data_IF_164473419891
#
_entry.id   IF_164473419891
#
_cell.length_a   1.000
_cell.length_b   1.000
_cell.length_c   1.000
_cell.angle_alpha   90.00
_cell.angle_beta   90.00
_cell.angle_gamma   90.00
#
_symmetry.space_group_name_H-M   'P 1'
#
loop_
_entity.id
_entity.type
_entity.pdbx_description
1 polymer ?
#
# COMPACT_ATOMS: atom_id res chain seq x y z
N UNK A 1 -15.00 1.65 -22.13
CA UNK A 1 -13.58 2.67 -22.35
C UNK A 1 -13.39 2.48 -20.92
N UNK A 2 -11.81 2.03 -20.65
CA UNK A 2 -11.07 2.05 -19.40
C UNK A 2 -10.42 2.89 -18.90
N UNK A 3 -9.70 3.51 -17.90
CA UNK A 3 -8.76 4.72 -17.49
C UNK A 3 -7.46 3.39 -17.26
N UNK A 4 -6.43 4.20 -18.33
CA UNK A 4 -4.96 4.15 -17.92
C UNK A 4 -4.58 4.55 -16.63
N UNK A 5 -3.38 4.37 -16.09
CA UNK A 5 -2.81 4.86 -14.63
C UNK A 5 -2.53 6.23 -15.22
N UNK A 6 -1.95 7.22 -16.53
CA UNK A 6 -1.75 8.32 -16.66
C UNK A 6 -3.14 9.03 -17.07
N UNK A 7 -4.02 8.57 -16.45
CA UNK A 7 -5.40 8.86 -17.68
C UNK A 7 -6.05 9.14 -18.46
N UNK A 8 -5.60 8.58 -19.28
CA UNK A 8 -5.87 8.03 -20.84
C UNK A 8 -6.94 7.22 -20.92
N UNK A 9 -7.60 7.09 -21.94
CA UNK A 9 -8.63 5.83 -21.97
C UNK A 9 -7.89 4.57 -23.46
N UNK A 10 -8.54 3.64 -23.00
CA UNK A 10 -8.53 2.81 -23.69
C UNK A 10 -9.76 1.45 -23.91
N UNK A 11 -9.85 0.81 -25.20
CA UNK A 11 -10.91 -0.05 -25.20
C UNK A 11 -10.59 -1.31 -24.87
N UNK A 12 -9.23 -1.73 -24.21
CA UNK A 12 -8.94 -2.89 -23.90
C UNK A 12 -8.99 -2.62 -22.45
N UNK A 13 -9.73 -3.66 -21.70
CA UNK A 13 -10.02 -4.24 -20.68
C UNK A 13 -8.85 -4.50 -19.68
N UNK A 14 -8.40 -5.07 -20.60
CA UNK A 14 -7.05 -5.84 -19.19
C UNK A 14 -5.49 -4.80 -19.23
N UNK A 15 -5.63 -3.81 -19.68
CA UNK A 15 -5.10 -2.53 -19.23
C UNK A 15 -5.78 -2.04 -18.50
N UNK A 16 -6.71 -2.05 -18.40
CA UNK A 16 -7.36 -1.43 -16.55
C UNK A 16 -6.46 -0.68 -15.41
N UNK A 17 -6.12 0.49 -15.06
CA UNK A 17 -5.35 0.98 -14.34
C UNK A 17 -6.36 1.72 -12.90
N UNK A 18 -5.81 2.28 -11.98
CA UNK A 18 -6.47 2.96 -10.85
C UNK A 18 -5.55 4.63 -11.58
N UNK A 19 -6.40 5.67 -11.59
CA UNK A 19 -5.60 7.30 -12.22
C UNK A 19 -4.08 6.92 -10.71
N UNK A 20 -3.49 7.52 -11.30
CA UNK A 20 -2.90 8.28 -10.44
C UNK A 20 -2.81 9.54 -10.18
N UNK A 21 -2.93 10.01 -11.23
CA UNK A 21 -3.12 11.67 -11.56
C UNK A 21 -4.98 12.31 -11.02
N UNK A 22 -4.75 13.61 -11.37
CA UNK A 22 -6.56 14.49 -11.34
C UNK A 22 -6.74 14.36 -12.88
N UNK A 23 -6.81 14.16 -13.81
CA UNK A 23 -7.14 14.08 -14.94
C UNK A 23 -7.45 13.12 -15.65
N UNK A 24 -8.63 13.40 -16.14
CA UNK A 24 -8.89 12.24 -17.33
C UNK A 24 -8.90 12.83 -18.86
N UNK A 25 -7.99 12.21 -20.05
CA UNK A 25 -7.58 13.09 -20.99
C UNK A 25 -8.52 11.85 -22.14
N UNK A 26 -8.93 12.35 -22.96
CA UNK A 26 -9.65 11.38 -24.31
C UNK A 26 -10.78 11.47 -24.30
N UNK A 27 -11.35 12.12 -23.26
CA UNK A 27 -12.62 12.04 -23.08
C UNK A 27 -13.75 13.00 -24.37
N UNK A 28 -14.95 12.51 -25.25
CA UNK A 28 -15.07 12.83 -26.45
C UNK A 28 -16.63 13.51 -25.57
N UNK A 29 -16.97 14.59 -25.99
CA UNK A 29 -18.56 15.34 -26.19
C UNK A 29 -19.59 14.70 -26.63
N UNK A 30 -20.73 14.33 -26.25
CA UNK A 30 -21.93 13.72 -26.28
C UNK A 30 -21.92 11.80 -26.42
N UNK A 31 -20.27 11.62 -25.37
CA UNK A 31 -20.43 10.18 -25.56
C UNK A 31 -20.74 9.99 -23.51
N UNK A 32 -21.65 9.32 -23.48
CA UNK A 32 -21.44 8.22 -22.10
C UNK A 32 -20.44 7.11 -21.69
N UNK A 33 -19.64 7.80 -20.06
CA UNK A 33 -18.66 7.09 -19.82
C UNK A 33 -19.32 6.50 -18.36
N UNK A 34 -18.92 5.15 -18.06
CA UNK A 34 -19.42 4.53 -16.92
C UNK A 34 -17.94 4.78 -16.19
N UNK A 35 -18.26 5.16 -14.89
CA UNK A 35 -17.57 5.48 -13.47
C UNK A 35 -17.49 4.01 -12.95
N UNK A 36 -16.40 3.52 -12.72
CA UNK A 36 -16.53 2.61 -11.57
C UNK A 36 -14.90 2.68 -10.59
N UNK A 37 -15.72 3.35 -9.38
CA UNK A 37 -15.12 2.85 -8.47
C UNK A 37 -13.57 1.98 -8.31
N UNK A 38 -12.15 2.47 -8.47
CA UNK A 38 -11.74 1.42 -8.10
C UNK A 38 -11.93 0.64 -6.21
N UNK A 39 -11.80 -0.46 -6.34
CA UNK A 39 -11.81 -1.12 -4.65
C UNK A 39 -10.41 -0.88 -4.46
N UNK A 40 -10.22 -0.14 -3.55
CA UNK A 40 -9.21 0.07 -2.91
C UNK A 40 -8.85 -1.30 -1.78
N UNK A 41 -7.28 -1.78 -1.83
CA UNK A 41 -7.50 -2.50 -1.26
C UNK A 41 -7.54 -2.33 0.56
N UNK A 42 -7.32 -3.58 1.52
CA UNK A 42 -6.92 -2.85 3.04
C UNK A 42 -6.03 -3.38 3.74
N UNK A 43 -5.19 -2.86 3.71
CA UNK A 43 -3.46 -3.22 4.43
C UNK A 43 -3.69 -3.75 5.68
N UNK A 44 -3.28 -5.01 6.04
CA UNK A 44 -3.73 -5.57 7.63
C UNK A 44 -2.01 -5.48 8.40
N UNK A 45 -1.92 -6.05 9.36
CA UNK A 45 -0.76 -6.64 9.72
C UNK A 45 -0.77 -7.52 10.90
N UNK A 46 0.60 -7.94 11.17
CA UNK A 46 0.88 -8.92 12.31
C UNK A 46 1.88 -8.62 12.90
N UNK A 47 2.42 -7.93 14.15
CA UNK A 47 1.38 -7.84 14.96
C UNK A 47 0.29 -6.79 14.75
N UNK A 48 -0.52 -6.13 15.44
CA UNK A 48 -1.59 -5.41 15.39
C UNK A 48 -1.39 -4.32 16.66
N UNK A 49 -0.65 -5.04 17.74
CA UNK A 49 -0.37 -3.89 18.86
C UNK A 49 1.29 -4.45 19.21
N UNK A 50 2.34 -3.33 19.48
CA UNK A 50 3.60 -3.27 19.90
C UNK A 50 3.90 -2.77 21.66
N UNK A 51 4.61 -2.57 22.12
CA UNK A 51 5.08 -2.02 23.32
C UNK A 51 6.84 -1.05 22.32
N UNK A 52 6.31 0.15 23.19
CA UNK A 52 7.74 1.11 23.21
C UNK A 52 8.59 0.18 23.74
N UNK A 53 9.94 0.60 23.19
CA UNK A 53 11.07 0.19 22.70
C UNK A 53 12.24 0.11 21.67
N UNK A 54 12.88 -0.92 21.87
CA UNK A 54 13.81 -1.51 20.40
C UNK A 54 12.71 -2.38 20.00
N UNK A 55 12.44 -2.62 19.18
CA UNK A 55 11.92 -3.42 18.06
C UNK A 55 13.06 -3.95 16.92
N UNK A 56 13.08 -5.35 17.45
CA UNK A 56 13.99 -6.55 16.37
C UNK A 56 13.22 -7.08 15.95
N UNK A 57 12.24 -7.48 15.24
CA UNK A 57 11.49 -8.64 14.24
C UNK A 57 11.17 -8.47 12.89
N UNK A 58 9.89 -9.40 12.58
CA UNK A 58 8.99 -9.75 11.23
C UNK A 58 8.19 -8.87 11.15
N UNK A 59 7.72 -8.26 10.86
CA UNK A 59 6.23 -7.81 10.22
C UNK A 59 5.56 -8.12 9.21
N UNK A 60 4.67 -9.11 9.38
CA UNK A 60 3.64 -9.49 8.36
C UNK A 60 2.87 -8.78 7.99
N UNK A 61 2.85 -8.73 6.17
CA UNK A 61 1.79 -7.62 6.24
C UNK A 61 1.12 -8.30 5.24
N UNK A 62 -0.56 -8.25 4.63
CA UNK A 62 -1.83 -9.17 4.41
C UNK A 62 -2.62 -7.79 3.73
N UNK A 63 -2.84 -8.40 2.35
CA UNK A 63 -3.73 -7.70 1.35
C UNK A 63 -4.92 -7.93 1.34
N UNK A 64 -6.10 -7.52 1.55
CA UNK A 64 -7.67 -7.84 1.27
C UNK A 64 -8.04 -6.58 0.09
N UNK A 65 -8.49 -7.13 -0.83
CA UNK A 65 -8.97 -6.57 -2.15
C UNK A 65 -7.98 -5.91 -3.01
N UNK A 66 -6.42 -6.39 -2.83
CA UNK A 66 -5.35 -6.31 -3.96
C UNK A 66 -4.39 -6.97 -3.81
N UNK A 67 -3.21 -6.88 -4.73
CA UNK A 67 -2.25 -7.65 -4.52
C UNK A 67 -1.07 -7.05 -5.08
N UNK A 68 0.01 -7.40 -4.53
CA UNK A 68 1.19 -7.15 -5.29
C UNK A 68 1.84 -7.38 -6.88
N UNK A 69 2.13 -6.23 -7.50
CA UNK A 69 3.02 -6.81 -9.02
C UNK A 69 4.71 -6.70 -8.77
N UNK A 70 5.30 -7.21 -7.77
CA UNK A 70 6.35 -7.63 -7.09
C UNK A 70 6.65 -6.73 -6.08
N UNK A 71 7.11 -7.03 -5.25
CA UNK A 71 6.86 -6.20 -3.71
C UNK A 71 8.35 -6.14 -3.39
N UNK A 72 8.49 -4.65 -3.37
CA UNK A 72 10.04 -4.26 -3.18
C UNK A 72 9.82 -3.21 -1.58
N UNK A 73 10.83 -4.12 -0.89
CA UNK A 73 10.58 -3.04 0.48
C UNK A 73 11.19 -1.22 0.41
N UNK A 74 11.46 -1.23 -0.32
CA UNK A 74 12.20 0.42 -0.49
C UNK A 74 10.55 1.24 -0.99
N UNK A 75 9.46 0.25 -0.92
CA UNK A 75 8.02 0.86 -0.82
C UNK A 75 6.92 0.98 0.38
N UNK A 76 8.23 0.64 1.29
CA UNK A 76 7.25 0.49 2.71
C UNK A 76 7.94 2.17 3.56
N UNK A 77 6.86 2.55 3.71
CA UNK A 77 7.27 3.90 5.07
C UNK A 77 6.49 3.87 5.81
N UNK A 78 7.21 3.90 6.88
CA UNK A 78 7.42 3.82 8.09
C UNK A 78 6.67 5.47 8.95
N UNK A 79 5.49 5.82 10.08
CA UNK A 79 5.39 6.68 10.52
C UNK A 79 4.69 6.57 11.64
N UNK A 80 4.20 7.90 12.15
CA UNK A 80 3.37 7.68 13.54
C UNK A 80 4.60 7.56 14.97
N UNK A 81 4.50 6.55 15.10
CA UNK A 81 5.71 6.27 16.92
C UNK A 81 6.61 5.28 15.96
N UNK A 82 6.48 5.10 14.61
CA UNK A 82 7.29 3.99 14.00
C UNK A 82 8.38 4.82 13.09
N UNK A 83 8.11 6.32 13.23
CA UNK A 83 8.99 6.60 12.03
C UNK A 83 10.89 6.61 12.50
N UNK A 84 11.26 6.30 13.00
CA UNK A 84 12.59 5.81 13.59
C UNK A 84 12.83 4.22 13.43
N UNK A 85 11.85 3.14 12.67
CA UNK A 85 12.11 1.79 11.70
C UNK A 85 12.60 2.19 10.66
N UNK A 86 13.61 1.06 10.81
CA UNK A 86 14.09 0.77 9.48
C UNK A 86 13.85 -0.47 9.37
N UNK A 87 13.51 -0.65 7.47
CA UNK A 87 13.45 -2.44 6.91
C UNK A 87 14.80 -2.56 6.25
N UNK A 88 15.14 -3.98 6.06
CA UNK A 88 16.68 -4.07 5.63
C UNK A 88 16.38 -5.65 4.82
N UNK A 89 14.90 -5.71 4.76
CA UNK A 89 14.75 -6.93 3.55
C UNK A 89 12.95 -7.41 3.43
N UNK A 90 12.13 -8.07 2.62
CA UNK A 90 11.25 -8.65 2.48
C UNK A 90 10.93 -10.31 1.97
N UNK A 91 10.23 -10.63 2.29
CA UNK A 91 10.14 -11.97 1.98
C UNK A 91 8.74 -12.01 0.98
N UNK A 92 8.38 -12.84 -0.26
CA UNK A 92 7.34 -12.83 -0.83
C UNK A 92 6.48 -13.99 -0.02
N UNK A 93 5.23 -14.13 0.55
CA UNK A 93 4.86 -15.40 0.97
C UNK A 93 3.54 -16.22 0.11
N UNK A 94 3.08 -14.78 -0.59
CA UNK A 94 2.05 -15.30 -1.77
C UNK A 94 2.22 -13.67 -2.48
N UNK A 95 0.90 -13.55 -3.85
CA UNK A 95 0.58 -12.07 -4.24
C UNK A 95 -0.02 -11.37 -3.29
N UNK A 96 -0.49 -11.78 -1.83
CA UNK A 96 -1.24 -10.93 -0.92
C UNK A 96 -0.84 -10.75 -0.12
N UNK A 97 0.11 -11.61 0.43
CA UNK A 97 1.34 -11.44 1.57
C UNK A 97 2.86 -11.10 1.46
N UNK A 98 2.95 -10.46 2.43
CA UNK A 98 5.08 -10.75 2.41
C UNK A 98 5.29 -10.20 3.81
N UNK A 99 6.61 -10.35 4.07
CA UNK A 99 7.04 -10.78 5.28
C UNK A 99 7.99 -9.66 5.25
N UNK A 100 8.07 -8.67 5.93
CA UNK A 100 9.27 -7.49 6.34
C UNK A 100 10.06 -8.06 7.10
N UNK A 101 11.33 -8.41 6.91
CA UNK A 101 12.27 -8.82 7.64
C UNK A 101 13.38 -8.28 8.25
N UNK A 102 14.11 -8.53 9.43
CA UNK A 102 15.08 -7.66 10.15
C UNK A 102 14.31 -6.20 10.12
N UNK A 103 13.14 -5.64 10.58
CA UNK A 103 12.67 -4.52 11.09
C UNK A 103 12.94 -4.06 12.56
N UNK A 104 13.68 -2.82 12.18
CA UNK A 104 14.87 -2.00 13.17
C UNK A 104 14.56 -1.26 13.72
N UNK A 105 14.63 -0.87 14.69
CA UNK A 105 15.02 1.05 15.05
C UNK A 105 14.10 1.32 16.63
N UNK A 106 13.88 2.15 17.17
CA UNK A 106 13.54 2.76 18.37
C UNK A 106 12.13 2.86 18.25
N UNK A 107 10.79 1.81 19.01
CA UNK A 107 9.14 2.78 19.34
C UNK A 107 9.28 3.64 19.89
N UNK A 108 9.03 4.99 20.40
CA UNK A 108 8.43 5.94 20.75
C UNK A 108 7.31 6.27 20.48
N UNK A 109 6.06 6.20 21.71
CA UNK A 109 4.91 6.26 21.98
C UNK A 109 4.18 7.96 22.35
N UNK A 110 4.73 8.52 21.18
CA UNK A 110 4.52 9.80 21.42
C UNK A 110 2.62 10.32 20.92
N UNK A 111 2.60 8.91 19.89
CA UNK A 111 0.61 9.21 19.99
C UNK A 111 -0.06 8.11 20.10
N UNK A 112 0.30 6.76 20.67
CA UNK A 112 -0.15 5.67 20.39
C UNK A 112 -0.04 4.61 19.33
N UNK A 113 -0.04 5.31 18.29
CA UNK A 113 -0.25 4.88 16.77
C UNK A 113 0.82 4.85 16.15
N UNK A 114 1.40 3.80 15.31
CA UNK A 114 2.48 3.41 14.53
C UNK A 114 1.78 3.03 13.01
N UNK A 115 2.22 3.93 11.92
CA UNK A 115 1.71 3.81 10.84
C UNK A 115 2.75 2.29 9.53
N UNK A 116 2.45 1.90 8.70
CA UNK A 116 2.99 1.21 7.80
C UNK A 116 2.09 1.79 6.76
N UNK A 117 2.68 1.96 5.28
CA UNK A 117 2.34 3.01 4.30
C UNK A 117 3.13 1.79 3.32
N UNK A 118 2.12 1.09 2.65
CA UNK A 118 2.65 0.32 1.29
C UNK A 118 2.75 1.58 -0.03
N UNK A 119 3.42 1.81 -0.61
CA UNK A 119 3.50 2.76 -1.49
C UNK A 119 2.50 2.13 -2.74
N UNK A 120 1.40 2.47 -3.64
CA UNK A 120 0.91 2.23 -4.66
C UNK A 120 1.73 1.62 -5.76
N UNK A 121 2.68 2.50 -6.02
CA UNK A 121 3.73 2.03 -7.07
C UNK A 121 3.62 -0.14 -6.85
N UNK A 122 3.59 -0.41 -6.06
CA UNK A 122 4.04 -1.89 -6.00
C UNK A 122 2.66 -2.67 -6.01
N UNK A 123 1.40 -1.98 -5.79
CA UNK A 123 0.12 -2.75 -5.56
C UNK A 123 -0.88 -2.77 -6.65
N UNK A 124 -1.51 -3.29 -7.20
CA UNK A 124 -2.33 -3.71 -8.68
C UNK A 124 -3.81 -2.84 -8.33
N UNK A 125 -3.87 -2.27 -7.20
CA UNK A 125 -4.76 -1.20 -6.92
C UNK A 125 -4.31 0.51 -7.43
N UNK A 126 -2.65 0.40 -7.51
CA UNK A 126 -2.24 1.60 -7.21
C UNK A 126 -2.03 2.72 -6.48
N UNK A 127 -2.83 2.33 -5.23
CA UNK A 127 -3.59 3.58 -3.92
C UNK A 127 -2.24 3.20 -3.42
N UNK A 128 -2.21 4.17 -2.50
CA UNK A 128 -1.34 3.94 -0.83
C UNK A 128 -2.26 3.09 0.05
N UNK A 129 -1.77 2.07 0.74
CA UNK A 129 -2.41 1.56 1.80
C UNK A 129 -1.47 1.54 2.84
N UNK A 130 -2.55 2.17 4.01
CA UNK A 130 -1.69 2.24 5.02
C UNK A 130 -2.46 1.61 6.38
N UNK A 131 -1.52 1.02 7.07
CA UNK A 131 -2.02 -0.01 8.08
C UNK A 131 -1.52 0.82 9.65
N UNK A 132 -2.57 0.97 10.22
CA UNK A 132 -2.05 1.69 12.44
C UNK A 132 -1.88 0.62 12.85
N UNK A 133 -0.71 0.56 13.40
CA UNK A 133 -0.69 -0.42 14.73
C UNK A 133 -0.05 0.43 15.70
N UNK A 134 -1.06 -0.26 17.04
CA UNK A 134 -0.99 0.72 18.33
C UNK A 134 0.52 0.26 19.31
N UNK A 135 0.35 1.60 19.66
CA UNK A 135 1.64 1.05 20.94
C UNK A 135 1.24 1.40 22.10
N UNK A 136 1.68 0.30 22.84
CA UNK A 136 1.26 0.19 24.20
C UNK A 136 1.84 0.94 25.52
#
# INVERSE_FOLDING_TARGET
>A
MYTLANGALTSDATSKAALSGMEIIGLTNGTTYKVEEALLGTLMSNPTAVTEGFYWGNITLSLDGDTFKGFNWNHVVFGGDFSGLIVSGAQSVSDTEVILVSVNGNIVRNSGEGTITIKGAVLNGGSDLTVKIAVN
#
